data_IF_934968837492
#
_entry.id   IF_934968837492
#
_cell.length_a   1.000
_cell.length_b   1.000
_cell.length_c   1.000
_cell.angle_alpha   90.00
_cell.angle_beta   90.00
_cell.angle_gamma   90.00
#
_symmetry.space_group_name_H-M   'P 1'
#
loop_
_entity.id
_entity.type
_entity.pdbx_description
1 polymer ?
#
# COMPACT_ATOMS: atom_id res chain seq x y z
N UNK A 1 4.70 -17.56 16.98
CA UNK A 1 5.83 -17.27 16.35
C UNK A 1 6.00 -16.49 15.43
N UNK A 2 6.52 -15.56 15.00
CA UNK A 2 5.83 -14.62 13.89
C UNK A 2 7.25 -14.94 12.60
N UNK A 3 8.47 -15.49 13.30
CA UNK A 3 9.00 -15.71 11.69
C UNK A 3 9.84 -16.74 12.40
N UNK A 4 9.63 -18.30 11.75
CA UNK A 4 10.18 -19.45 11.46
C UNK A 4 10.29 -19.92 10.42
N UNK A 5 10.77 -19.48 9.22
CA UNK A 5 11.39 -20.28 8.36
C UNK A 5 11.96 -19.53 7.43
N UNK A 6 13.21 -20.09 6.90
CA UNK A 6 14.12 -19.08 5.82
C UNK A 6 13.16 -18.45 4.69
N UNK A 7 12.43 -17.70 5.26
CA UNK A 7 11.24 -16.79 4.36
C UNK A 7 11.35 -16.56 3.26
N UNK A 8 12.13 -17.37 2.20
CA UNK A 8 12.24 -16.90 0.79
C UNK A 8 11.61 -15.45 0.11
N UNK A 9 10.50 -15.51 1.11
CA UNK A 9 10.05 -13.75 0.47
C UNK A 9 9.57 -12.90 1.82
N UNK A 10 9.13 -11.29 1.14
CA UNK A 10 8.77 -10.30 1.62
C UNK A 10 7.69 -10.53 2.49
N UNK A 11 7.43 -10.56 4.10
CA UNK A 11 6.23 -10.65 4.73
C UNK A 11 5.32 -9.60 4.38
N UNK A 12 3.92 -10.17 4.37
CA UNK A 12 2.59 -9.45 3.69
C UNK A 12 2.59 -7.90 4.26
N UNK A 13 2.75 -8.04 5.47
CA UNK A 13 3.01 -6.86 6.65
C UNK A 13 3.84 -5.68 6.40
N UNK A 14 4.95 -6.11 5.32
CA UNK A 14 6.05 -5.10 5.08
C UNK A 14 5.24 -4.30 3.45
N UNK A 15 4.70 -5.52 2.93
CA UNK A 15 4.18 -4.51 1.54
C UNK A 15 2.73 -3.70 2.26
N UNK A 16 2.16 -3.93 3.34
CA UNK A 16 0.98 -3.37 4.10
C UNK A 16 1.33 -1.60 4.20
N UNK A 17 2.55 -2.12 5.05
CA UNK A 17 3.33 -0.63 4.75
C UNK A 17 4.07 0.29 4.11
N UNK A 18 4.49 -0.70 3.14
CA UNK A 18 4.81 0.35 1.76
C UNK A 18 3.94 0.55 0.91
N UNK A 19 2.67 0.09 0.92
CA UNK A 19 1.09 1.14 0.53
C UNK A 19 1.00 2.03 1.17
N UNK A 20 1.18 2.21 2.94
CA UNK A 20 0.74 3.07 3.76
C UNK A 20 1.60 4.46 3.01
N UNK A 21 3.17 4.07 3.17
CA UNK A 21 3.76 4.75 2.90
C UNK A 21 3.60 5.87 1.22
N UNK A 22 3.27 4.94 0.25
CA UNK A 22 3.30 4.99 -0.46
C UNK A 22 2.06 5.99 -1.09
N UNK A 23 1.09 5.78 -0.10
CA UNK A 23 -0.39 6.70 -0.38
C UNK A 23 0.09 7.63 0.48
N UNK A 24 0.88 8.05 1.75
CA UNK A 24 1.21 9.02 2.58
C UNK A 24 1.90 10.05 1.50
N UNK A 25 2.93 10.08 0.98
CA UNK A 25 3.92 10.20 0.11
C UNK A 25 3.03 10.96 -1.56
N UNK A 26 2.40 10.29 -1.78
CA UNK A 26 0.92 10.44 -3.16
C UNK A 26 0.38 11.76 -2.56
N UNK A 27 -0.28 11.65 -1.18
CA UNK A 27 -1.09 12.51 -1.26
C UNK A 27 -0.37 13.92 -0.55
N UNK A 28 1.01 14.10 -0.02
CA UNK A 28 1.96 14.83 0.26
C UNK A 28 1.47 16.28 -0.89
N UNK A 29 1.49 17.59 -0.13
CA UNK A 29 1.65 17.78 0.91
C UNK A 29 0.19 17.87 1.63
N UNK A 30 -0.75 17.12 1.31
CA UNK A 30 -1.97 17.51 2.37
C UNK A 30 -1.55 16.64 3.72
N UNK A 31 -2.18 17.81 4.77
CA UNK A 31 -1.99 16.82 6.38
C UNK A 31 -2.00 15.34 6.67
N UNK A 32 -1.14 14.80 7.19
CA UNK A 32 -1.15 13.36 7.27
C UNK A 32 -2.69 12.59 7.69
N UNK A 33 -2.95 12.15 6.33
CA UNK A 33 -4.62 11.31 6.35
C UNK A 33 -4.48 10.23 7.33
N UNK A 34 -5.05 9.99 7.98
CA UNK A 34 -5.35 9.09 8.78
C UNK A 34 -5.73 7.78 7.92
N UNK A 35 -5.42 6.41 7.94
CA UNK A 35 -6.20 5.35 7.14
C UNK A 35 -7.29 5.39 7.65
N UNK A 36 -8.48 4.94 7.09
CA UNK A 36 -9.54 4.64 7.61
C UNK A 36 -9.69 2.50 7.44
N UNK A 37 -9.96 2.73 5.99
CA UNK A 37 -9.85 1.36 5.72
C UNK A 37 -8.53 0.97 4.90
N UNK A 38 -8.07 -0.45 4.75
CA UNK A 38 -7.56 -1.00 3.96
C UNK A 38 -7.33 -1.92 3.52
N UNK A 39 -8.11 -2.20 2.52
CA UNK A 39 -8.28 -3.68 1.52
C UNK A 39 -7.48 -4.38 0.67
N UNK A 40 -6.51 -5.04 0.75
CA UNK A 40 -5.66 -5.71 0.13
C UNK A 40 -5.38 -7.14 -0.06
N UNK A 41 -4.74 -7.49 -1.41
CA UNK A 41 -4.81 -8.96 -1.80
C UNK A 41 -3.29 -9.10 -2.02
N UNK A 42 -2.87 -10.64 -1.64
CA UNK A 42 -1.63 -10.97 -2.20
C UNK A 42 -1.52 -11.86 -3.11
N UNK A 43 -1.16 -11.93 -4.28
CA UNK A 43 -1.12 -12.48 -5.31
C UNK A 43 -0.64 -13.28 -5.61
N UNK A 44 1.03 -13.26 -5.11
CA UNK A 44 2.04 -14.05 -5.22
C UNK A 44 2.75 -13.48 -4.05
N UNK A 45 3.92 -14.68 -3.74
CA UNK A 45 5.12 -14.39 -2.97
C UNK A 45 5.78 -13.29 -3.50
N UNK A 46 6.58 -12.27 -2.91
CA UNK A 46 7.01 -11.39 -3.27
C UNK A 46 8.72 -11.84 -2.72
N UNK A 47 9.40 -11.79 -3.85
CA UNK A 47 10.76 -12.77 -3.33
C UNK A 47 11.90 -11.78 -2.99
N UNK A 48 12.67 -11.58 -2.27
CA UNK A 48 13.82 -10.66 -1.47
C UNK A 48 15.08 -10.12 -2.66
N UNK A 49 15.21 -11.08 -3.44
CA UNK A 49 16.02 -11.11 -4.30
C UNK A 49 15.89 -9.79 -5.45
N UNK A 50 14.97 -9.81 -5.57
CA UNK A 50 14.14 -9.17 -6.84
C UNK A 50 13.48 -8.00 -6.62
N UNK A 51 13.72 -6.41 -6.99
CA UNK A 51 13.11 -5.52 -6.69
C UNK A 51 11.73 -5.47 -6.96
N UNK A 52 11.17 -4.81 -5.60
CA UNK A 52 9.76 -4.97 -5.74
C UNK A 52 9.33 -3.25 -5.62
N UNK A 53 8.20 -3.08 -7.33
CA UNK A 53 8.14 -1.11 -7.18
C UNK A 53 6.36 -1.50 -6.93
N UNK A 54 6.23 -0.08 -6.15
CA UNK A 54 5.48 0.33 -5.55
C UNK A 54 4.85 1.00 -6.34
N UNK A 55 3.99 1.42 -6.93
CA UNK A 55 2.79 2.28 -8.05
C UNK A 55 1.59 2.36 -6.83
N UNK A 56 1.14 4.16 -6.50
CA UNK A 56 0.20 4.92 -6.44
C UNK A 56 -0.74 5.81 -7.63
N UNK A 57 -1.78 5.32 -7.06
CA UNK A 57 -2.48 6.44 -8.31
C UNK A 57 -4.16 6.88 -7.09
N UNK A 58 -4.66 8.14 -7.59
CA UNK A 58 -5.63 8.05 -6.52
C UNK A 58 -7.09 8.15 -7.76
N UNK A 59 -8.11 7.86 -7.64
CA UNK A 59 -9.81 8.11 -7.52
C UNK A 59 -10.07 9.57 -6.54
N UNK A 60 -9.52 10.31 -7.14
CA UNK A 60 -10.53 11.74 -6.47
C UNK A 60 -11.39 11.86 -7.43
N UNK A 61 -12.33 11.58 -7.07
CA UNK A 61 -13.76 11.95 -7.75
C UNK A 61 -14.98 12.70 -6.63
N UNK A 62 -14.81 14.05 -7.50
CA UNK A 62 -15.16 15.27 -6.47
C UNK A 62 -16.61 14.46 -5.68
N UNK A 63 -16.38 14.45 -4.37
CA UNK A 63 -17.42 14.00 -3.52
C UNK A 63 -17.42 12.69 -2.93
N UNK A 64 -16.26 11.83 -3.40
CA UNK A 64 -15.94 10.63 -2.75
C UNK A 64 -14.98 10.75 -1.97
N UNK A 65 -14.87 9.74 -0.75
CA UNK A 65 -13.45 9.64 0.42
C UNK A 65 -12.19 9.31 -0.66
N UNK A 66 -11.63 10.20 -0.25
CA UNK A 66 -10.13 9.82 -0.75
C UNK A 66 -9.83 8.41 -0.38
N UNK A 67 -9.44 8.04 -1.96
CA UNK A 67 -9.00 6.71 -1.83
C UNK A 67 -8.01 6.39 -2.62
N UNK A 68 -6.78 5.74 -2.31
CA UNK A 68 -5.38 5.73 -3.52
C UNK A 68 -5.46 4.38 -3.67
N UNK A 69 -5.33 3.79 -5.04
CA UNK A 69 -4.91 2.83 -5.07
C UNK A 69 -3.93 2.32 -5.31
N UNK A 70 -3.13 0.84 -4.69
CA UNK A 70 -1.47 0.71 -5.10
C UNK A 70 -1.21 -0.76 -5.27
N UNK A 71 -0.22 -0.61 -6.15
CA UNK A 71 0.06 -1.97 -7.07
C UNK A 71 1.31 -2.13 -6.81
N UNK A 72 1.89 -3.24 -6.19
CA UNK A 72 2.94 -4.02 -6.15
C UNK A 72 3.47 -5.07 -7.22
N UNK A 73 4.68 -4.83 -8.08
CA UNK A 73 5.35 -5.09 -9.07
C UNK A 73 6.28 -5.87 -8.70
N UNK A 74 6.70 -7.40 -9.23
CA UNK A 74 7.75 -7.75 -9.31
C UNK A 74 8.27 -8.52 -10.39
N UNK A 75 9.46 -8.43 -11.31
CA UNK A 75 9.81 -8.89 -12.57
C UNK A 75 8.37 -9.03 -13.41
N UNK A 76 7.86 -7.20 -13.77
CA UNK A 76 6.51 -7.25 -14.33
C UNK A 76 5.14 -8.19 -14.54
N UNK A 77 5.49 -8.51 -13.15
CA UNK A 77 3.88 -9.23 -12.25
C UNK A 77 3.39 -8.85 -11.16
N UNK A 78 1.91 -8.39 -11.06
CA UNK A 78 1.59 -8.16 -9.70
C UNK A 78 1.25 -9.06 -9.13
N UNK A 79 2.27 -8.58 -7.74
CA UNK A 79 2.56 -9.43 -6.89
C UNK A 79 1.50 -8.99 -5.50
N UNK A 80 1.01 -7.38 -5.55
CA UNK A 80 0.24 -7.10 -4.39
C UNK A 80 -0.41 -6.00 -4.82
N UNK A 81 -1.89 -5.86 -4.48
CA UNK A 81 -3.16 -4.97 -4.92
C UNK A 81 -3.37 -4.17 -3.52
N UNK A 82 -3.86 -2.85 -2.78
CA UNK A 82 -4.55 -2.21 -2.51
C UNK A 82 -5.09 -1.13 -2.26
N UNK A 83 -6.45 -1.01 -1.70
CA UNK A 83 -7.11 0.11 -1.98
C UNK A 83 -6.94 0.87 -0.21
N UNK A 84 -6.41 1.68 -0.34
CA UNK A 84 -6.26 2.37 1.10
C UNK A 84 -7.06 3.92 0.91
N UNK A 85 -8.14 4.14 1.64
CA UNK A 85 -8.77 4.90 2.13
C UNK A 85 -8.47 5.83 3.55
N UNK A 86 -8.25 7.03 3.04
CA UNK A 86 -7.91 7.91 4.35
C UNK A 86 -8.83 9.04 4.54
N UNK A 87 -9.27 9.67 5.55
CA UNK A 87 -9.67 10.77 5.84
C UNK A 87 -8.54 12.01 6.70
N UNK A 88 -8.66 13.38 5.63
CA UNK A 88 -7.91 14.70 6.41
C UNK A 88 -8.72 14.52 7.86
N UNK A 89 -7.64 14.75 8.84
CA UNK A 89 -8.31 15.24 10.28
C UNK A 89 -8.35 16.36 10.58
N UNK A 90 -10.02 16.55 10.66
CA UNK A 90 -10.55 18.13 11.17
C UNK A 90 -9.56 18.54 12.07
N UNK A 91 -8.79 19.45 11.74
CA UNK A 91 -8.11 20.34 12.82
C UNK A 91 -9.04 21.48 14.03
N UNK A 92 -9.32 20.79 15.57
CA UNK A 92 -10.26 21.12 16.57
C UNK A 92 -9.61 22.19 17.41
#
# INVERSE_FOLDING_TARGET
MLFDHTTDHIPGMVLLEAAHQAATAHTHPTPTTHPTTLHATFHRYTEHHTPTYITSTSNNSNGQTPTTHITAHQNNTTVFTAQLTTHTPTTT
#
